data_IF_243845732673
#
_entry.id   IF_243845732673
#
_cell.length_a   1.000
_cell.length_b   1.000
_cell.length_c   1.000
_cell.angle_alpha   90.00
_cell.angle_beta   90.00
_cell.angle_gamma   90.00
#
_symmetry.space_group_name_H-M   'P 1'
#
loop_
_entity.id
_entity.type
_entity.pdbx_description
1 polymer ?
2 non-polymer ?
#
# COMPACT_ATOMS: atom_id res chain seq x y z
N UNK A 1 -4.79 -11.03 -1.07
CA UNK A 1 -5.23 -9.65 -0.74
C UNK A 1 -4.56 -9.22 0.58
N UNK A 2 -3.88 -8.09 0.56
CA UNK A 2 -3.22 -7.61 1.80
C UNK A 2 -3.06 -6.09 1.72
N UNK A 3 -3.72 -5.37 2.59
CA UNK A 3 -3.62 -3.88 2.57
C UNK A 3 -2.26 -3.47 3.15
N UNK A 4 -1.72 -2.37 2.69
CA UNK A 4 -0.40 -1.90 3.20
C UNK A 4 -0.25 -0.40 2.93
N UNK A 5 -0.23 0.40 3.96
CA UNK A 5 -0.07 1.88 3.76
C UNK A 5 0.53 2.52 5.01
N UNK A 6 1.00 3.73 4.91
CA UNK A 6 1.61 4.41 6.09
C UNK A 6 0.86 5.72 6.37
N UNK A 7 0.51 5.97 7.61
CA UNK A 7 -0.22 7.22 7.95
C UNK A 7 0.35 7.79 9.26
N UNK A 8 -0.11 8.96 9.65
CA UNK A 8 0.39 9.58 10.90
C UNK A 8 -0.77 9.73 11.90
N UNK A 9 -0.52 10.35 13.03
CA UNK A 9 -1.60 10.51 14.04
C UNK A 9 -2.79 11.27 13.45
N UNK A 10 -2.58 12.00 12.38
CA UNK A 10 -3.71 12.76 11.75
C UNK A 10 -4.47 11.87 10.76
N UNK A 11 -3.85 10.83 10.26
CA UNK A 11 -4.56 9.94 9.29
C UNK A 11 -4.05 10.20 7.86
N UNK A 12 -3.34 11.27 7.64
CA UNK A 12 -2.82 11.57 6.26
C UNK A 12 -1.96 10.41 5.76
N UNK A 13 -1.96 10.16 4.47
CA UNK A 13 -1.15 9.04 3.91
C UNK A 13 -0.42 9.51 2.65
N UNK A 14 -0.13 10.78 2.55
CA UNK A 14 0.58 11.30 1.34
C UNK A 14 0.18 12.75 1.08
N UNK A 15 0.72 13.35 0.05
CA UNK A 15 0.38 14.77 -0.26
C UNK A 15 0.69 15.05 -1.73
N UNK A 16 -0.28 15.45 -2.50
CA UNK A 16 -0.06 15.76 -3.94
C UNK A 16 0.50 14.51 -4.66
N UNK A 17 0.18 13.34 -4.16
CA UNK A 17 0.69 12.09 -4.80
C UNK A 17 1.97 11.64 -4.11
N UNK A 18 2.86 12.55 -3.84
CA UNK A 18 4.14 12.18 -3.15
C UNK A 18 3.97 12.32 -1.64
N UNK A 19 4.83 11.69 -0.88
CA UNK A 19 4.72 11.78 0.60
C UNK A 19 5.27 13.14 1.08
N UNK A 20 4.70 13.68 2.14
CA UNK A 20 5.10 14.99 2.75
C UNK A 20 6.35 14.81 3.60
N UNK A 21 6.47 13.69 4.29
CA UNK A 21 7.67 13.46 5.14
C UNK A 21 8.60 12.46 4.45
N UNK A 22 9.64 12.04 5.12
CA UNK A 22 10.59 11.07 4.51
C UNK A 22 11.02 10.05 5.56
N UNK A 23 10.46 8.87 5.52
CA UNK A 23 10.83 7.82 6.52
C UNK A 23 11.55 6.66 5.81
N UNK A 24 12.81 6.85 5.51
CA UNK A 24 13.70 5.84 4.81
C UNK A 24 13.53 4.46 5.46
N UNK A 25 13.31 4.42 6.75
CA UNK A 25 13.15 3.10 7.44
C UNK A 25 11.91 2.39 6.89
N UNK A 26 10.85 3.12 6.65
CA UNK A 26 9.60 2.49 6.11
C UNK A 26 9.86 1.99 4.69
N UNK A 27 10.75 2.65 3.97
CA UNK A 27 11.04 2.22 2.57
C UNK A 27 11.68 0.82 2.59
N UNK A 28 12.42 0.52 3.63
CA UNK A 28 13.07 -0.82 3.72
C UNK A 28 12.02 -1.90 3.95
N UNK A 29 10.93 -1.55 4.58
CA UNK A 29 9.85 -2.55 4.85
C UNK A 29 9.00 -2.74 3.59
N UNK A 30 8.87 -1.71 2.80
CA UNK A 30 8.05 -1.81 1.56
C UNK A 30 8.74 -2.77 0.58
N UNK A 31 10.04 -2.67 0.45
CA UNK A 31 10.78 -3.56 -0.48
C UNK A 31 10.63 -5.02 -0.02
N UNK A 32 10.55 -5.24 1.26
CA UNK A 32 10.39 -6.64 1.77
C UNK A 32 8.94 -7.12 1.61
N UNK A 33 8.00 -6.19 1.60
CA UNK A 33 6.57 -6.59 1.46
C UNK A 33 6.13 -6.42 0.01
N UNK A 34 7.02 -6.62 -0.93
CA UNK A 34 6.65 -6.47 -2.37
C UNK A 34 7.49 -7.42 -3.23
N UNK A 35 8.79 -7.42 -3.02
CA UNK A 35 9.68 -8.31 -3.82
C UNK A 35 9.27 -9.78 -3.63
N UNK A 36 9.01 -10.48 -4.70
CA UNK A 36 8.60 -11.91 -4.58
C UNK A 36 7.08 -12.03 -4.68
N UNK A 37 6.37 -10.98 -4.35
CA UNK A 37 4.87 -11.03 -4.42
C UNK A 37 4.38 -10.11 -5.53
N UNK A 38 3.08 -9.94 -5.65
CA UNK A 38 2.53 -9.05 -6.70
C UNK A 38 2.20 -7.68 -6.11
N UNK A 39 2.71 -6.62 -6.68
CA UNK A 39 2.44 -5.26 -6.15
C UNK A 39 1.24 -4.67 -6.88
N UNK A 40 0.34 -4.05 -6.15
CA UNK A 40 -0.86 -3.45 -6.80
C UNK A 40 -0.86 -1.94 -6.55
N UNK A 41 -0.69 -1.16 -7.60
CA UNK A 41 -0.68 0.33 -7.43
C UNK A 41 -1.60 0.96 -8.48
N UNK A 42 -2.11 2.13 -8.20
CA UNK A 42 -3.03 2.82 -9.17
C UNK A 42 -2.19 3.66 -10.13
N UNK A 43 -2.81 4.61 -10.78
CA UNK A 43 -2.06 5.47 -11.74
C UNK A 43 -1.35 6.60 -10.97
N UNK A 44 -1.98 7.12 -9.96
CA UNK A 44 -1.35 8.21 -9.16
C UNK A 44 -0.17 7.65 -8.37
N UNK A 45 -0.23 6.39 -7.99
CA UNK A 45 0.89 5.79 -7.22
C UNK A 45 1.96 5.27 -8.19
N UNK A 46 1.56 4.86 -9.37
CA UNK A 46 2.54 4.36 -10.36
C UNK A 46 3.50 5.48 -10.76
N UNK A 47 2.97 6.63 -11.07
CA UNK A 47 3.83 7.78 -11.47
C UNK A 47 4.55 8.34 -10.24
N UNK A 48 4.03 8.10 -9.06
CA UNK A 48 4.69 8.62 -7.83
C UNK A 48 6.08 8.00 -7.68
N UNK A 49 6.28 6.82 -8.22
CA UNK A 49 7.62 6.16 -8.10
C UNK A 49 8.63 6.90 -9.00
N UNK A 50 9.87 6.92 -8.57
CA UNK A 50 11.01 7.59 -9.29
C UNK A 50 11.50 6.70 -10.43
N UNK A 51 11.86 5.48 -10.12
CA UNK A 51 12.35 4.54 -11.19
C UNK A 51 11.22 3.60 -11.60
N UNK A 52 10.75 3.71 -12.81
CA UNK A 52 9.65 2.81 -13.27
C UNK A 52 10.11 2.06 -14.53
N UNK A 53 9.68 0.81 -14.66
CA UNK A 53 8.79 0.06 -13.70
C UNK A 53 9.60 -0.39 -12.48
N UNK A 54 8.93 -0.90 -11.48
CA UNK A 54 9.66 -1.36 -10.25
C UNK A 54 10.05 -2.84 -10.42
N UNK A 55 11.34 -3.13 -10.44
CA UNK A 55 11.90 -4.52 -10.59
C UNK A 55 11.83 -5.27 -9.26
N UNK A 56 12.24 -6.52 -9.25
CA UNK A 56 12.22 -7.37 -8.00
C UNK A 56 10.81 -7.93 -7.73
N UNK A 57 9.79 -7.46 -8.42
CA UNK A 57 8.41 -8.00 -8.19
C UNK A 57 7.51 -7.60 -9.37
N UNK A 58 6.39 -8.26 -9.53
CA UNK A 58 5.47 -7.94 -10.65
C UNK A 58 4.81 -6.58 -10.43
N UNK A 59 4.52 -5.88 -11.49
CA UNK A 59 3.87 -4.54 -11.37
C UNK A 59 2.42 -4.64 -11.85
N UNK A 60 1.49 -4.22 -11.03
CA UNK A 60 0.05 -4.29 -11.42
C UNK A 60 -0.57 -2.90 -11.37
N UNK A 61 -0.76 -2.27 -12.51
CA UNK A 61 -1.35 -0.90 -12.53
C UNK A 61 -2.85 -1.00 -12.82
N UNK A 62 -3.67 -0.33 -12.04
CA UNK A 62 -5.14 -0.39 -12.27
C UNK A 62 -5.69 1.05 -12.35
N UNK A 63 -6.27 1.40 -13.47
CA UNK A 63 -6.83 2.78 -13.61
C UNK A 63 -8.10 2.72 -14.46
N UNK A 64 -8.74 3.84 -14.67
CA UNK A 64 -9.99 3.86 -15.50
C UNK A 64 -9.67 4.39 -16.90
N UNK A 65 -8.47 4.15 -17.36
CA UNK A 65 -8.08 4.62 -18.73
C UNK A 65 -7.83 3.42 -19.64
N UNK A 66 -8.07 3.57 -20.92
CA UNK A 66 -7.85 2.44 -21.86
C UNK A 66 -6.85 2.86 -22.94
N UNK A 67 -5.89 3.68 -22.57
CA UNK A 67 -4.87 4.13 -23.56
C UNK A 67 -3.53 4.36 -22.85
N UNK A 68 -3.27 3.59 -21.81
CA UNK A 68 -1.98 3.75 -21.07
C UNK A 68 -0.92 2.85 -21.70
N UNK A 69 0.33 3.11 -21.41
CA UNK A 69 1.43 2.28 -21.99
C UNK A 69 2.55 2.13 -20.96
N UNK A 70 3.17 0.97 -20.92
CA UNK A 70 4.28 0.74 -19.94
C UNK A 70 5.06 -0.51 -20.34
N UNK A 71 6.28 -0.34 -20.78
CA UNK A 71 7.11 -1.51 -21.19
C UNK A 71 7.73 -2.16 -19.95
N UNK A 72 7.17 -3.26 -19.52
CA UNK A 72 7.71 -3.96 -18.31
C UNK A 72 6.62 -4.07 -17.25
N UNK A 73 5.76 -3.08 -17.16
CA UNK A 73 4.66 -3.13 -16.15
C UNK A 73 3.41 -3.74 -16.78
N UNK A 74 2.49 -4.21 -15.97
CA UNK A 74 1.25 -4.81 -16.52
C UNK A 74 0.12 -3.78 -16.48
N UNK A 75 -0.56 -3.60 -17.59
CA UNK A 75 -1.68 -2.61 -17.63
C UNK A 75 -3.02 -3.35 -17.62
N UNK A 76 -3.78 -3.18 -16.57
CA UNK A 76 -5.10 -3.87 -16.49
C UNK A 76 -6.19 -2.87 -16.13
N UNK A 77 -7.43 -3.19 -16.39
CA UNK A 77 -8.54 -2.25 -16.06
C UNK A 77 -9.77 -3.05 -15.63
N UNK A 78 -9.56 -4.14 -14.93
CA UNK A 78 -10.71 -4.96 -14.46
C UNK A 78 -10.34 -5.64 -13.14
N UNK A 79 -11.24 -5.62 -12.18
CA UNK A 79 -10.96 -6.25 -10.86
C UNK A 79 -10.76 -7.76 -11.06
N UNK A 80 -11.57 -8.37 -11.87
CA UNK A 80 -11.44 -9.84 -12.11
C UNK A 80 -10.09 -10.13 -12.79
N UNK A 81 -9.62 -9.21 -13.59
CA UNK A 81 -8.31 -9.42 -14.28
C UNK A 81 -7.19 -9.50 -13.24
N UNK A 82 -7.17 -8.58 -12.31
CA UNK A 82 -6.11 -8.59 -11.26
C UNK A 82 -6.26 -9.85 -10.41
N UNK A 83 -7.48 -10.31 -10.23
CA UNK A 83 -7.70 -11.53 -9.39
C UNK A 83 -7.22 -12.77 -10.15
N UNK A 84 -7.55 -12.86 -11.42
CA UNK A 84 -7.11 -14.04 -12.23
C UNK A 84 -5.58 -14.06 -12.31
N UNK A 85 -4.97 -12.91 -12.38
CA UNK A 85 -3.48 -12.85 -12.46
C UNK A 85 -2.89 -13.30 -11.13
N UNK A 86 -3.53 -12.96 -10.04
CA UNK A 86 -3.01 -13.36 -8.70
C UNK A 86 -3.30 -14.86 -8.47
N UNK A 87 -4.44 -15.32 -8.91
CA UNK A 87 -4.79 -16.76 -8.73
C UNK A 87 -3.81 -17.63 -9.53
N UNK A 88 -3.37 -17.14 -10.66
CA UNK A 88 -2.42 -17.93 -11.50
C UNK A 88 -1.11 -18.16 -10.72
N UNK A 89 -0.79 -17.27 -9.81
CA UNK A 89 0.47 -17.43 -9.02
C UNK A 89 0.11 -17.84 -7.58
N UNK A 90 0.30 -19.11 -7.26
CA UNK A 90 0.01 -19.71 -5.90
C UNK A 90 1.10 -19.31 -4.91
N UNK A 91 2.29 -19.01 -5.39
CA UNK A 91 3.40 -18.61 -4.47
C UNK A 91 3.49 -17.09 -4.40
N UNK A 92 2.40 -16.40 -4.64
CA UNK A 92 2.43 -14.91 -4.58
C UNK A 92 1.17 -14.40 -3.88
N UNK A 93 1.19 -13.18 -3.41
CA UNK A 93 0.00 -12.62 -2.71
C UNK A 93 -0.33 -11.24 -3.30
N UNK A 94 -1.57 -10.83 -3.22
CA UNK A 94 -1.97 -9.50 -3.76
C UNK A 94 -1.76 -8.43 -2.70
N UNK A 95 -0.84 -7.52 -2.92
CA UNK A 95 -0.59 -6.45 -1.92
C UNK A 95 -1.17 -5.13 -2.43
N UNK A 96 -2.06 -4.54 -1.67
CA UNK A 96 -2.67 -3.24 -2.10
C UNK A 96 -1.91 -2.08 -1.46
N UNK A 97 -1.21 -1.32 -2.26
CA UNK A 97 -0.43 -0.17 -1.72
C UNK A 97 -1.30 1.10 -1.78
N UNK A 98 -1.94 1.33 -2.90
CA UNK A 98 -2.80 2.55 -3.04
C UNK A 98 -3.08 2.83 -4.51
N UNK A 99 -3.58 3.99 -4.88
CA UNK A 99 -3.89 5.07 -3.89
C UNK A 99 -5.21 4.75 -3.19
N UNK A 100 -5.88 5.76 -2.70
CA UNK A 100 -7.19 5.53 -2.00
C UNK A 100 -8.22 4.99 -3.00
N UNK A 101 -8.12 5.40 -4.23
CA UNK A 101 -9.10 4.92 -5.26
C UNK A 101 -8.94 3.41 -5.44
N UNK A 102 -7.74 2.90 -5.34
CA UNK A 102 -7.51 1.44 -5.50
C UNK A 102 -7.99 0.71 -4.23
N UNK A 103 -7.81 1.31 -3.09
CA UNK A 103 -8.25 0.66 -1.82
C UNK A 103 -9.78 0.49 -1.84
N UNK A 104 -10.48 1.44 -2.40
CA UNK A 104 -11.97 1.34 -2.47
C UNK A 104 -12.37 0.17 -3.35
N UNK A 105 -11.60 -0.10 -4.38
CA UNK A 105 -11.93 -1.23 -5.30
C UNK A 105 -11.80 -2.54 -4.53
N UNK A 106 -10.73 -2.73 -3.81
CA UNK A 106 -10.54 -3.99 -3.03
C UNK A 106 -11.05 -3.79 -1.59
N UNK A 107 -12.29 -3.41 -1.45
CA UNK A 107 -12.86 -3.20 -0.08
C UNK A 107 -13.57 -4.46 0.38
N UNK A 108 -14.09 -5.23 -0.54
CA UNK A 108 -14.81 -6.49 -0.17
C UNK A 108 -13.87 -7.68 -0.33
N UNK A 109 -12.60 -7.49 -0.08
CA UNK A 109 -11.63 -8.61 -0.23
C UNK A 109 -10.33 -8.25 0.50
N UNK A 110 -10.32 -8.35 1.81
CA UNK A 110 -9.09 -8.01 2.58
C UNK A 110 -9.19 -8.63 3.99
N UNK A 111 -8.17 -9.36 4.39
CA UNK A 111 -8.19 -9.99 5.74
C UNK A 111 -7.06 -9.40 6.59
N UNK A 112 -5.90 -9.22 6.00
CA UNK A 112 -4.75 -8.64 6.76
C UNK A 112 -4.64 -7.15 6.46
N UNK A 113 -4.41 -6.35 7.46
CA UNK A 113 -4.30 -4.88 7.24
C UNK A 113 -2.98 -4.37 7.82
N UNK A 114 -1.99 -4.19 6.98
CA UNK A 114 -0.67 -3.70 7.47
C UNK A 114 -0.65 -2.17 7.41
N UNK A 115 -0.31 -1.53 8.50
CA UNK A 115 -0.27 -0.03 8.52
C UNK A 115 0.88 0.45 9.41
N UNK A 116 1.46 1.58 9.09
CA UNK A 116 2.59 2.11 9.91
C UNK A 116 2.14 3.41 10.59
N UNK A 117 1.87 3.35 11.87
CA UNK A 117 1.44 4.57 12.61
C UNK A 117 2.66 5.39 13.02
N UNK A 118 2.72 6.63 12.60
CA UNK A 118 3.88 7.49 12.96
C UNK A 118 3.57 8.27 14.24
N UNK A 119 4.45 9.16 14.63
CA UNK A 119 4.21 9.95 15.87
C UNK A 119 4.19 11.45 15.53
N UNK A 120 5.10 11.89 14.71
CA UNK A 120 5.14 13.34 14.34
C UNK A 120 3.91 13.68 13.50
N UNK A 121 3.41 14.88 13.62
CA UNK A 121 2.21 15.28 12.84
C UNK A 121 2.66 15.88 11.50
N UNK A 122 1.79 15.88 10.52
CA UNK A 122 2.16 16.44 9.19
C UNK A 122 0.91 17.03 8.52
N UNK A 123 1.09 17.81 7.48
CA UNK A 123 -0.08 18.40 6.77
C UNK A 123 -0.15 17.83 5.35
N UNK A 124 -1.35 17.66 4.84
CA UNK A 124 -1.50 17.12 3.46
C UNK A 124 -2.99 16.98 3.12
N UNK A 125 -3.28 16.53 1.93
CA UNK A 125 -4.72 16.37 1.53
C UNK A 125 -5.05 14.88 1.39
N UNK A 126 -4.08 14.07 1.07
CA UNK A 126 -4.33 12.61 0.92
C UNK A 126 -4.60 11.99 2.29
N UNK A 127 -5.73 11.34 2.45
CA UNK A 127 -6.07 10.72 3.76
C UNK A 127 -6.47 9.25 3.53
N UNK A 128 -6.61 8.50 4.60
CA UNK A 128 -6.98 7.06 4.46
C UNK A 128 -8.50 6.92 4.53
N UNK A 129 -9.05 5.99 3.80
CA UNK A 129 -10.52 5.78 3.81
C UNK A 129 -10.98 5.34 5.21
N UNK A 130 -12.26 5.39 5.46
CA UNK A 130 -12.90 5.00 6.76
C UNK A 130 -13.03 3.48 6.86
N UNK A 131 -12.21 2.86 7.66
CA UNK A 131 -12.28 1.36 7.80
C UNK A 131 -12.84 1.01 9.18
N UNK A 132 -13.28 -0.22 9.35
CA UNK A 132 -13.85 -0.64 10.66
C UNK A 132 -12.78 -1.41 11.45
N UNK A 133 -12.35 -0.85 12.56
CA UNK A 133 -11.31 -1.54 13.38
C UNK A 133 -11.97 -2.33 14.53
N UNK A 134 -13.28 -2.45 14.53
CA UNK A 134 -13.96 -3.21 15.61
C UNK A 134 -14.04 -4.69 15.24
N UNK A 135 -14.07 -4.99 13.97
CA UNK A 135 -14.15 -6.41 13.54
C UNK A 135 -12.75 -6.92 13.18
N UNK A 136 -11.75 -6.51 13.92
CA UNK A 136 -10.36 -6.96 13.64
C UNK A 136 -9.59 -7.12 14.95
N UNK A 137 -8.44 -7.72 14.90
CA UNK A 137 -7.63 -7.91 16.14
C UNK A 137 -6.15 -7.74 15.82
N UNK A 138 -5.41 -7.15 16.72
CA UNK A 138 -3.95 -6.94 16.48
C UNK A 138 -3.15 -8.05 17.17
N UNK A 139 -2.38 -8.79 16.42
CA UNK A 139 -1.56 -9.89 17.02
C UNK A 139 -0.08 -9.53 16.94
N UNK A 140 0.31 -8.79 15.95
CA UNK A 140 1.74 -8.39 15.81
C UNK A 140 1.87 -6.88 15.96
N UNK A 141 2.89 -6.44 16.67
CA UNK A 141 3.09 -4.97 16.87
C UNK A 141 4.54 -4.70 17.26
N UNK A 142 5.28 -4.07 16.39
CA UNK A 142 6.72 -3.77 16.69
C UNK A 142 6.96 -2.26 16.62
N UNK A 143 7.39 -1.66 17.70
CA UNK A 143 7.64 -0.19 17.69
C UNK A 143 9.09 0.08 17.26
N UNK A 144 9.28 1.00 16.36
CA UNK A 144 10.67 1.31 15.88
C UNK A 144 10.90 2.82 15.94
N UNK A 145 11.90 3.26 16.67
CA UNK A 145 12.18 4.71 16.78
C UNK A 145 13.21 5.11 15.72
N UNK A 146 13.23 6.36 15.35
CA UNK A 146 14.22 6.83 14.32
C UNK A 146 15.19 7.83 14.95
N UNK A 147 15.94 8.52 14.14
CA UNK A 147 16.91 9.53 14.68
C UNK A 147 16.15 10.63 15.41
N UNK A 148 15.06 11.07 14.84
CA UNK A 148 14.26 12.16 15.49
C UNK A 148 13.01 11.54 16.14
N UNK A 149 12.36 12.31 16.99
CA UNK A 149 11.12 11.91 17.74
C UNK A 149 9.89 12.05 16.83
N UNK A 150 9.94 12.96 15.89
CA UNK A 150 8.79 13.16 14.97
C UNK A 150 8.82 12.09 13.86
N UNK A 151 9.96 11.48 13.62
CA UNK A 151 10.03 10.44 12.55
C UNK A 151 9.86 9.04 13.17
N UNK A 152 9.11 8.93 14.23
CA UNK A 152 8.90 7.61 14.87
C UNK A 152 7.82 6.84 14.11
N UNK A 153 7.97 5.54 13.99
CA UNK A 153 6.96 4.74 13.25
C UNK A 153 6.73 3.41 13.97
N UNK A 154 5.57 2.83 13.84
CA UNK A 154 5.29 1.54 14.52
C UNK A 154 4.55 0.61 13.54
N UNK A 155 5.15 -0.52 13.22
CA UNK A 155 4.50 -1.47 12.27
C UNK A 155 3.36 -2.21 12.98
N UNK A 156 2.15 -2.03 12.53
CA UNK A 156 1.00 -2.73 13.18
C UNK A 156 0.43 -3.76 12.20
N UNK A 157 0.04 -4.91 12.71
CA UNK A 157 -0.53 -5.97 11.84
C UNK A 157 -1.89 -6.40 12.37
N UNK A 158 -2.95 -5.99 11.71
CA UNK A 158 -4.32 -6.38 12.17
C UNK A 158 -4.82 -7.55 11.34
N UNK A 159 -5.66 -8.38 11.91
CA UNK A 159 -6.19 -9.55 11.17
C UNK A 159 -7.67 -9.76 11.50
N UNK A 160 -8.41 -10.35 10.60
CA UNK A 160 -9.87 -10.58 10.85
C UNK A 160 -10.03 -11.67 11.92
N UNK A 161 -11.09 -11.59 12.69
CA UNK A 161 -11.31 -12.62 13.76
C UNK A 161 -11.70 -13.95 13.10
N UNK A 162 -12.64 -13.91 12.18
CA UNK A 162 -13.07 -15.17 11.50
C UNK A 162 -13.66 -14.83 10.14
X LIG B 1 4.89 2.87 3.26
X LIG B 1 4.16 1.79 3.63
X LIG B 1 4.24 1.37 4.95
X LIG B 1 3.34 1.08 2.79
X LIG B 1 3.25 1.47 1.48
X LIG B 1 2.42 0.76 0.60
X LIG B 1 3.98 2.59 1.01
X LIG B 1 3.90 3.02 -0.30
X LIG B 1 4.63 4.10 -0.71
X LIG B 1 5.45 4.79 0.20
X LIG B 1 5.55 4.40 1.50
X LIG B 1 4.83 3.30 1.94
X LIG B 1 4.52 4.54 -2.14
X LIG B 1 5.70 5.26 -2.62
X LIG B 1 5.59 6.68 -2.92
X LIG B 1 9.40 3.22 -3.21
X LIG B 1 9.39 4.60 -2.85
X LIG B 1 8.16 5.28 -2.66
X LIG B 1 6.92 4.58 -2.81
X LIG B 1 6.94 3.20 -3.18
X LIG B 1 8.17 2.53 -3.37
X LIG B 1 10.67 2.53 -3.41
X LIG B 1 11.69 3.06 -3.83
X LIG B 1 10.67 1.21 -3.08
X LIG B 1 11.89 0.44 -3.25
X LIG B 1 11.55 -1.05 -3.39
X LIG B 1 10.42 -1.42 -3.08
X LIG B 1 12.35 -1.78 -3.98
X LIG B 1 12.82 0.67 -2.06
X LIG B 1 14.25 0.40 -2.49
X LIG B 1 15.20 1.33 -1.74
X LIG B 1 15.05 1.48 -0.53
X LIG B 1 16.12 1.87 -2.36
X LIG B 1 4.82 1.85 5.58
X LIG B 1 3.72 0.60 5.25
X LIG B 1 1.92 0.00 0.93
X LIG B 1 2.35 1.05 -0.33
X LIG B 1 6.02 5.64 -0.14
X LIG B 1 3.67 5.20 -2.27
X LIG B 1 4.39 3.68 -2.80
X LIG B 1 4.55 6.93 -3.09
X LIG B 1 6.19 6.91 -3.80
X LIG B 1 5.98 7.24 -2.06
X LIG B 1 10.32 5.12 -2.73
X LIG B 1 8.16 6.32 -2.38
X LIG B 1 6.01 2.66 -3.30
X LIG B 1 8.17 1.48 -3.64
X LIG B 1 9.84 0.78 -2.74
X LIG B 1 12.36 0.79 -4.17
X LIG B 1 12.55 0.00 -1.24
X LIG B 1 12.72 1.69 -1.69
X LIG B 1 14.38 0.56 -3.56
X LIG B 1 14.53 -0.64 -2.29
X LIG B 1 5.45 3.33 3.91
#
# INVERSE_FOLDING_TARGET
>A
TAFLWAQDRDGLIGKDGHLPWHLPDDLHYFRAQTVGKIMVVGRRTYESFPKRPLPERTNVVLTHQEDYQAQGAVVVHDVAAVFAYAKQHPDQELVIAGGAQIFTAFKDDVDTLLVTRLAGSFEGDTKMIPLNWDDFTKVSSRTVEDTNPALTHTYEVWQKKA
>B hetero
1 MTX N1 C2 NA2 N3 C4 NA4 C4A N5 C6 C7 N8 C8A C9 N10 CM C11 C12 C13 C14 C15 C16 C O N CA CT O1 O2 CB CG CD OE1 OE2 HN21 HN22 HN41 HN42 H7 H91 H92 HM1 HM2 HM3 H12 H13 H15 H16 HN HA HB1 HB2 HG1 HG2 HN1
#
